data_IF_980545663800
#
_entry.id   IF_980545663800
#
_cell.length_a   1.000
_cell.length_b   1.000
_cell.length_c   1.000
_cell.angle_alpha   90.00
_cell.angle_beta   90.00
_cell.angle_gamma   90.00
#
_symmetry.space_group_name_H-M   'P 1'
#
loop_
_entity.id
_entity.type
_entity.pdbx_description
1 polymer ?
#
# COMPACT_ATOMS: atom_id res chain seq x y z
N UNK A 1 -7.37 -17.37 15.79
CA UNK A 1 -7.83 -17.83 14.65
C UNK A 1 -5.82 -17.34 14.87
N UNK A 2 -4.83 -17.90 14.06
CA UNK A 2 -3.22 -17.63 14.52
C UNK A 2 -2.95 -17.76 12.77
N UNK A 3 -2.48 -16.47 12.56
CA UNK A 3 -1.85 -16.46 11.34
C UNK A 3 -0.07 -16.73 11.51
N UNK A 4 0.43 -17.33 10.55
CA UNK A 4 2.21 -17.56 10.17
C UNK A 4 2.40 -16.98 8.96
N UNK A 5 3.68 -16.30 9.46
CA UNK A 5 4.62 -16.06 7.73
C UNK A 5 5.50 -16.15 8.30
N UNK A 6 6.37 -16.89 6.98
CA UNK A 6 7.80 -17.62 6.49
C UNK A 6 8.27 -16.26 5.58
N UNK A 7 9.33 -15.76 6.56
CA UNK A 7 10.36 -14.83 6.16
C UNK A 7 11.22 -15.69 5.56
N UNK A 8 12.12 -15.38 4.75
CA UNK A 8 13.43 -15.94 3.57
C UNK A 8 14.38 -15.13 3.54
N UNK A 9 15.58 -15.24 3.41
CA UNK A 9 16.36 -13.61 2.75
C UNK A 9 17.66 -14.74 1.97
N UNK A 10 17.01 -14.14 0.55
CA UNK A 10 18.71 -14.48 -0.53
C UNK A 10 19.24 -13.90 -1.02
N UNK A 11 20.84 -13.69 -0.97
CA UNK A 11 21.65 -13.05 -1.73
C UNK A 11 21.60 -13.20 -3.17
N UNK A 12 22.36 -11.98 -3.42
CA UNK A 12 21.83 -11.51 -4.99
C UNK A 12 21.11 -11.05 -5.23
N UNK A 13 21.51 -10.38 -6.71
CA UNK A 13 19.98 -9.93 -7.59
C UNK A 13 18.65 -10.89 -8.00
N UNK A 14 17.85 -10.44 -8.45
CA UNK A 14 16.47 -10.70 -8.56
C UNK A 14 17.40 -12.60 -9.78
N UNK A 15 18.02 -12.21 -10.77
CA UNK A 15 18.78 -13.02 -12.26
C UNK A 15 18.96 -14.32 -11.24
N UNK A 16 20.04 -14.02 -10.44
CA UNK A 16 21.03 -14.79 -9.47
C UNK A 16 20.11 -15.42 -8.76
N UNK A 17 19.00 -15.33 -8.00
CA UNK A 17 18.38 -16.14 -7.19
C UNK A 17 17.17 -16.79 -8.09
N UNK A 18 16.26 -16.33 -8.93
CA UNK A 18 15.71 -17.11 -10.34
C UNK A 18 16.57 -18.26 -10.88
N UNK A 19 18.26 -18.36 -10.91
CA UNK A 19 18.94 -18.57 -11.16
C UNK A 19 19.37 -20.00 -10.46
N UNK A 20 19.10 -19.90 -9.30
CA UNK A 20 19.80 -20.67 -7.72
C UNK A 20 18.28 -21.37 -7.42
N UNK A 21 17.30 -20.44 -7.25
CA UNK A 21 16.60 -21.52 -6.85
C UNK A 21 15.10 -21.20 -7.69
N UNK A 22 15.28 -22.17 -8.69
CA UNK A 22 14.03 -21.92 -9.82
C UNK A 22 12.36 -22.53 -9.15
N UNK A 23 12.94 -23.46 -8.16
CA UNK A 23 11.52 -24.04 -7.80
C UNK A 23 10.74 -22.59 -6.69
N UNK A 24 11.05 -22.05 -6.71
CA UNK A 24 10.73 -20.33 -5.77
C UNK A 24 9.52 -20.03 -6.82
N UNK A 25 9.97 -19.77 -8.38
CA UNK A 25 9.43 -19.10 -9.37
C UNK A 25 8.69 -20.26 -10.21
N UNK A 26 8.25 -21.22 -9.82
CA UNK A 26 7.18 -22.26 -10.38
C UNK A 26 6.04 -21.89 -10.55
N UNK A 27 5.72 -20.98 -9.43
CA UNK A 27 4.17 -20.48 -9.17
C UNK A 27 3.82 -19.06 -9.13
N UNK A 28 2.76 -18.42 -9.75
CA UNK A 28 2.40 -17.32 -9.59
C UNK A 28 3.15 -16.22 -8.81
N UNK A 29 3.79 -16.04 -8.53
CA UNK A 29 4.40 -15.44 -7.71
C UNK A 29 4.77 -13.65 -8.24
N UNK A 30 3.83 -13.16 -7.29
CA UNK A 30 4.05 -11.47 -7.41
C UNK A 30 5.63 -10.70 -7.35
N UNK A 31 6.28 -10.80 -8.31
CA UNK A 31 7.24 -9.85 -7.72
C UNK A 31 7.32 -8.33 -7.64
N UNK A 32 7.41 -7.94 -5.96
CA UNK A 32 7.56 -6.51 -5.64
C UNK A 32 8.63 -5.70 -6.04
N UNK A 33 8.71 -4.62 -6.51
CA UNK A 33 10.10 -3.87 -6.56
C UNK A 33 9.77 -2.63 -5.17
N UNK A 34 10.81 -2.90 -4.43
CA UNK A 34 11.44 -2.16 -3.58
C UNK A 34 10.24 -0.88 -3.33
N UNK A 35 9.48 -0.75 -2.12
CA UNK A 35 8.29 0.60 -2.21
C UNK A 35 9.38 1.81 -1.73
N UNK A 36 10.61 1.42 -1.38
CA UNK A 36 11.25 2.62 -1.14
C UNK A 36 11.23 3.33 -2.53
N UNK A 37 11.37 4.83 -1.87
CA UNK A 37 12.02 5.93 -2.96
C UNK A 37 13.51 5.43 -3.52
N UNK A 38 13.34 5.25 -4.99
CA UNK A 38 14.47 4.55 -5.74
C UNK A 38 14.82 6.31 -5.87
N UNK A 39 16.27 6.45 -5.58
CA UNK A 39 16.97 7.14 -5.56
C UNK A 39 17.73 7.59 -6.93
N UNK A 40 17.88 6.94 -8.01
CA UNK A 40 17.85 7.12 -9.04
C UNK A 40 16.70 6.70 -10.26
N UNK A 41 16.13 7.81 -10.79
CA UNK A 41 15.07 7.84 -12.16
C UNK A 41 16.08 7.04 -12.94
N UNK A 42 15.38 6.22 -14.40
CA UNK A 42 16.38 5.78 -15.26
C UNK A 42 16.65 6.83 -16.46
N UNK A 43 17.42 7.47 -17.09
CA UNK A 43 17.01 8.05 -18.73
C UNK A 43 15.79 7.66 -19.25
N UNK A 44 14.78 8.31 -19.78
CA UNK A 44 13.61 7.54 -20.11
C UNK A 44 12.51 7.42 -19.68
N UNK A 45 12.58 6.91 -18.43
CA UNK A 45 11.45 7.01 -17.34
C UNK A 45 10.65 7.97 -16.98
N UNK A 46 9.51 8.11 -17.14
CA UNK A 46 8.42 9.01 -16.63
C UNK A 46 8.21 8.46 -15.49
N UNK A 47 8.35 8.54 -14.43
CA UNK A 47 7.99 8.41 -13.04
C UNK A 47 7.51 9.75 -12.24
N UNK A 48 6.51 9.58 -12.16
CA UNK A 48 5.29 10.33 -11.25
C UNK A 48 4.24 9.56 -10.36
N UNK A 49 5.04 8.99 -9.20
CA UNK A 49 4.60 7.97 -8.54
C UNK A 49 4.41 8.89 -7.29
N UNK A 50 3.32 9.10 -6.95
CA UNK A 50 2.95 9.64 -5.57
C UNK A 50 2.80 8.92 -4.60
N UNK A 51 3.42 8.48 -3.54
CA UNK A 51 3.31 7.55 -2.55
C UNK A 51 2.80 8.34 -1.29
N UNK A 52 1.53 8.04 -0.96
CA UNK A 52 0.71 8.54 0.15
C UNK A 52 0.93 7.50 1.36
N UNK A 53 0.74 7.92 2.15
CA UNK A 53 0.89 7.69 3.75
C UNK A 53 -0.16 8.15 4.65
N UNK A 54 -1.40 7.10 5.01
CA UNK A 54 -2.18 7.21 6.42
C UNK A 54 -1.30 7.18 7.34
N UNK A 55 -0.72 8.21 8.37
CA UNK A 55 -0.31 8.06 9.30
C UNK A 55 -1.17 7.48 10.57
N UNK A 56 -1.57 8.29 10.60
CA UNK A 56 -2.70 8.90 12.55
C UNK A 56 -3.39 9.88 12.40
N UNK A 57 -4.46 9.67 12.85
CA UNK A 57 -5.87 10.95 13.28
C UNK A 57 -5.95 10.79 14.69
N UNK A 58 -6.65 11.92 15.33
CA UNK A 58 -7.02 11.80 16.25
C UNK A 58 -8.65 12.53 16.40
N UNK A 59 -9.25 11.65 17.39
CA UNK A 59 -10.59 12.44 17.06
C UNK A 59 -11.04 12.84 18.62
N UNK A 60 -12.04 13.62 18.49
CA UNK A 60 -13.00 13.64 19.84
C UNK A 60 -14.24 12.70 19.99
N UNK A 61 -13.98 12.53 21.43
CA UNK A 61 -15.09 11.38 21.79
C UNK A 61 -16.59 12.45 21.87
N UNK A 62 -16.70 13.27 21.80
CA UNK A 62 -17.76 14.07 22.48
C UNK A 62 -18.65 13.56 24.02
N UNK A 63 -19.64 14.24 23.71
CA UNK A 63 -20.85 13.28 24.81
C UNK A 63 -21.05 11.83 24.64
N UNK A 64 -20.47 11.30 24.23
CA UNK A 64 -20.75 9.70 23.92
C UNK A 64 -20.26 8.57 24.47
N UNK A 65 -20.58 7.65 24.86
CA UNK A 65 -20.33 6.31 25.93
C UNK A 65 -19.29 5.87 25.02
N UNK A 66 -19.07 5.94 23.52
CA UNK A 66 -17.87 5.20 23.07
C UNK A 66 -17.40 5.89 21.91
N UNK A 67 -16.02 5.20 22.10
CA UNK A 67 -15.09 6.05 20.80
C UNK A 67 -15.98 6.01 19.40
N UNK A 68 -15.58 6.20 18.25
CA UNK A 68 -15.61 5.60 17.26
C UNK A 68 -15.21 4.83 16.29
N UNK A 69 -15.52 4.06 15.39
CA UNK A 69 -14.85 3.35 14.51
C UNK A 69 -14.65 4.44 13.23
N UNK A 70 -13.24 4.43 12.74
CA UNK A 70 -12.62 5.42 11.81
C UNK A 70 -12.30 4.64 10.94
N UNK A 71 -13.08 4.91 9.41
CA UNK A 71 -12.17 4.76 8.05
C UNK A 71 -12.01 6.20 7.41
N UNK A 72 -11.40 5.90 6.49
CA UNK A 72 -10.38 6.86 5.11
C UNK A 72 -10.68 6.41 4.22
N UNK A 73 -11.58 6.95 3.48
CA UNK A 73 -11.54 6.61 2.02
C UNK A 73 -10.60 7.73 1.44
N UNK A 74 -9.44 7.34 0.86
CA UNK A 74 -8.73 8.23 -0.45
C UNK A 74 -9.24 8.13 -1.75
N UNK A 75 -9.67 8.77 -2.47
CA UNK A 75 -9.88 9.33 -3.52
C UNK A 75 -9.15 10.79 -4.53
N UNK A 76 -9.07 10.19 -5.48
CA UNK A 76 -7.77 11.45 -6.41
C UNK A 76 -8.93 12.29 -7.09
N UNK A 77 -8.81 13.70 -7.46
CA UNK A 77 -9.68 14.28 -8.41
C UNK A 77 -8.62 14.92 -9.13
N UNK A 78 -8.92 15.03 -10.47
CA UNK A 78 -8.24 16.40 -11.18
C UNK A 78 -8.69 17.88 -11.30
N UNK A 79 -7.92 18.84 -11.76
CA UNK A 79 -8.18 20.01 -11.46
C UNK A 79 -9.70 20.56 -11.84
N UNK A 80 -10.17 19.78 -12.68
CA UNK A 80 -11.41 19.97 -13.16
C UNK A 80 -12.80 18.93 -12.17
N UNK A 81 -12.03 18.99 -10.94
CA UNK A 81 -12.93 17.86 -9.98
C UNK A 81 -13.74 16.73 -10.37
N UNK A 82 -12.81 15.61 -11.73
CA UNK A 82 -13.44 14.57 -11.89
C UNK A 82 -12.26 13.45 -11.45
N UNK A 83 -13.17 12.43 -10.69
CA UNK A 83 -12.30 11.41 -10.67
C UNK A 83 -11.46 11.09 -11.16
N UNK A 84 -10.32 10.46 -10.69
CA UNK A 84 -9.27 9.72 -11.73
C UNK A 84 -9.49 8.20 -11.19
N UNK A 85 -10.11 7.99 -12.35
CA UNK A 85 -9.82 6.44 -12.25
C UNK A 85 -8.64 5.72 -11.99
N UNK A 86 -8.69 4.22 -11.55
CA UNK A 86 -7.82 3.31 -11.70
C UNK A 86 -6.15 4.10 -11.30
N UNK A 87 -6.02 4.29 -10.63
CA UNK A 87 -4.84 5.32 -10.74
C UNK A 87 -4.40 5.14 -9.05
N UNK A 88 -4.86 4.33 -7.96
CA UNK A 88 -4.51 4.12 -6.80
C UNK A 88 -4.03 2.32 -6.60
N UNK A 89 -2.77 2.36 -6.07
CA UNK A 89 -2.36 1.00 -5.94
C UNK A 89 -1.87 0.89 -4.65
N UNK A 90 -2.87 -0.29 -3.95
CA UNK A 90 -2.79 -0.80 -3.31
C UNK A 90 -1.80 -1.90 -3.29
N UNK A 91 -0.83 -2.23 -2.47
CA UNK A 91 -0.03 -3.50 -2.90
C UNK A 91 0.18 -4.16 -4.01
N UNK A 92 0.30 -5.04 -4.49
CA UNK A 92 1.00 -5.99 -5.85
C UNK A 92 0.26 -6.91 -6.44
N UNK A 93 -0.03 -6.81 -8.00
CA UNK A 93 -0.39 -7.69 -8.13
C UNK A 93 -2.63 -8.19 -8.27
N UNK A 94 -2.75 -6.59 -7.54
CA UNK A 94 -3.68 -6.21 -7.17
C UNK A 94 -4.11 -5.33 -8.42
N UNK A 95 -5.72 -4.84 -8.90
CA UNK A 95 -5.79 -4.25 -9.72
C UNK A 95 -6.07 -2.86 -9.34
N UNK A 96 -5.82 -1.74 -9.41
CA UNK A 96 -5.61 -0.30 -9.78
C UNK A 96 -6.94 0.20 -9.12
N UNK A 97 -7.27 0.74 -7.91
CA UNK A 97 -8.50 1.19 -7.11
C UNK A 97 -8.68 2.59 -7.90
N UNK A 98 -9.94 2.91 -7.52
CA UNK A 98 -10.53 4.39 -8.12
C UNK A 98 -10.23 5.23 -6.20
N UNK A 99 -11.27 4.11 -5.60
CA UNK A 99 -11.77 4.24 -4.13
C UNK A 99 -10.33 3.71 -3.02
N UNK A 100 -9.58 4.22 -2.10
CA UNK A 100 -8.93 2.98 -1.43
C UNK A 100 -9.38 2.82 0.19
N UNK A 101 -10.22 1.94 0.59
CA UNK A 101 -10.83 2.06 1.95
C UNK A 101 -9.86 1.79 2.89
N UNK A 102 -9.71 2.32 3.96
CA UNK A 102 -8.48 2.55 5.31
C UNK A 102 -8.69 0.70 5.83
N UNK A 103 -8.07 0.36 6.93
CA UNK A 103 -8.60 -0.26 7.75
C UNK A 103 -9.44 0.30 9.05
N UNK A 104 -10.31 -0.53 9.51
CA UNK A 104 -11.69 0.27 10.62
C UNK A 104 -10.60 -0.44 12.18
N UNK A 105 -10.57 0.90 12.85
CA UNK A 105 -10.23 0.49 14.11
C UNK A 105 -11.74 0.82 15.12
N UNK A 106 -11.54 -0.71 15.35
CA UNK A 106 -12.54 -0.87 16.60
C UNK A 106 -12.76 -0.10 17.91
N UNK A 107 -13.97 1.24 18.18
CA UNK A 107 -13.63 1.96 19.05
C UNK A 107 -12.22 2.51 19.57
N UNK A 108 -11.84 3.14 18.87
CA UNK A 108 -10.06 3.70 19.04
C UNK A 108 -10.59 5.15 17.92
N UNK A 109 -9.96 6.23 18.89
CA UNK A 109 -10.23 7.51 18.74
C UNK A 109 -9.02 8.09 17.75
N UNK A 110 -7.85 7.19 18.46
CA UNK A 110 -6.27 7.51 17.76
C UNK A 110 -5.68 6.37 17.02
N UNK A 111 -6.34 6.17 15.51
CA UNK A 111 -6.26 4.96 15.08
C UNK A 111 -5.01 5.63 14.29
N UNK A 112 -4.13 4.40 14.13
CA UNK A 112 -2.50 4.91 13.35
C UNK A 112 -2.71 3.44 12.33
N UNK A 113 -3.37 4.27 11.17
CA UNK A 113 -2.72 3.22 9.93
C UNK A 113 -2.02 2.11 9.22
N UNK A 114 -1.23 3.75 9.25
CA UNK A 114 0.79 3.30 8.62
C UNK A 114 0.66 2.31 7.51
N UNK A 115 -0.55 2.98 6.63
CA UNK A 115 -0.89 2.40 5.69
C UNK A 115 -0.75 3.38 4.09
N UNK A 116 0.26 2.56 3.39
CA UNK A 116 1.07 3.05 2.26
C UNK A 116 0.05 2.63 0.80
N UNK A 117 -0.37 3.80 -0.26
CA UNK A 117 -0.50 3.65 -1.13
C UNK A 117 0.21 4.64 -2.05
N UNK A 118 0.21 4.22 -3.10
CA UNK A 118 0.86 4.46 -4.58
C UNK A 118 0.18 5.06 -5.91
N UNK A 119 -0.31 6.72 -6.15
CA UNK A 119 -0.86 7.31 -6.74
C UNK A 119 0.24 7.34 -8.36
#
# INVERSE_FOLDING_TARGET
MSLTFDVSVYDGDLQSVKTDYPVLFTKDITIIPKLSQFDVINPGEVRNDIYLTLSEAQFERGNKKSQKNVEVVVTVYNSKGKVVEKCIHHGCGEDPLIHFPSCVFYHDNQPKWQETIKV
#
